data_IF_780160434985
#
_entry.id   IF_780160434985
#
_cell.length_a   1.000
_cell.length_b   1.000
_cell.length_c   1.000
_cell.angle_alpha   90.00
_cell.angle_beta   90.00
_cell.angle_gamma   90.00
#
_symmetry.space_group_name_H-M   'P 1'
#
loop_
_entity.id
_entity.type
_entity.pdbx_description
1 polymer ?
#
# COMPACT_ATOMS: atom_id res chain seq x y z
N UNK A 1 -8.53 -32.24 4.43
CA UNK A 1 -7.26 -31.39 3.81
C UNK A 1 -8.25 -30.68 3.15
N UNK A 2 -8.51 -29.12 2.97
CA UNK A 2 -9.67 -28.29 2.37
C UNK A 2 -8.97 -26.89 2.35
N UNK A 3 -9.80 -25.82 1.93
CA UNK A 3 -9.28 -24.50 1.89
C UNK A 3 -8.65 -23.40 2.80
N UNK A 4 -10.18 -24.05 4.36
CA UNK A 4 -9.03 -23.24 5.19
C UNK A 4 -7.83 -23.59 6.47
N UNK A 5 -7.92 -24.76 5.74
CA UNK A 5 -6.48 -25.48 6.49
C UNK A 5 -4.87 -24.60 5.74
N UNK A 6 -5.36 -24.19 4.79
CA UNK A 6 -4.38 -23.57 3.43
C UNK A 6 -4.18 -22.52 4.15
N UNK A 7 -5.42 -21.68 4.19
CA UNK A 7 -5.69 -20.24 5.08
C UNK A 7 -5.19 -19.81 6.37
N UNK A 8 -5.05 -21.08 7.17
CA UNK A 8 -4.49 -21.21 8.76
C UNK A 8 -3.31 -20.81 8.58
N UNK A 9 -2.35 -22.18 7.73
CA UNK A 9 -0.75 -22.54 7.68
C UNK A 9 -0.70 -21.05 7.21
N UNK A 10 -1.22 -20.62 6.12
CA UNK A 10 -0.54 -18.85 5.09
C UNK A 10 -0.44 -18.07 6.89
N UNK A 11 -1.52 -18.07 7.13
CA UNK A 11 -1.82 -16.77 8.49
C UNK A 11 -0.34 -17.34 9.36
N UNK A 12 -0.71 -18.58 10.00
CA UNK A 12 0.46 -18.74 11.00
C UNK A 12 1.65 -18.70 10.33
N UNK A 13 2.10 -18.45 9.48
CA UNK A 13 3.52 -18.23 8.23
C UNK A 13 3.98 -17.07 8.61
N UNK A 14 2.93 -15.97 8.42
CA UNK A 14 2.47 -14.53 8.70
C UNK A 14 2.94 -13.81 9.49
N UNK A 15 1.60 -14.30 10.68
CA UNK A 15 2.20 -14.06 12.17
C UNK A 15 2.92 -14.60 13.31
N UNK A 16 3.72 -15.77 12.71
CA UNK A 16 4.55 -16.71 13.34
C UNK A 16 3.85 -16.45 14.93
N UNK A 17 2.81 -16.61 15.34
CA UNK A 17 2.22 -16.41 16.73
C UNK A 17 0.91 -17.45 16.56
N UNK A 18 0.09 -18.33 16.89
CA UNK A 18 -1.15 -19.21 17.22
C UNK A 18 -1.94 -18.51 17.49
N UNK A 19 -1.54 -17.29 18.59
CA UNK A 19 -2.66 -15.86 18.44
C UNK A 19 -3.90 -15.19 17.87
N UNK A 20 -2.46 -14.68 17.21
CA UNK A 20 -2.92 -13.54 16.08
C UNK A 20 -3.06 -14.36 14.88
N UNK A 21 -2.45 -15.76 14.63
CA UNK A 21 -2.98 -16.28 13.28
C UNK A 21 -4.16 -16.83 13.28
N UNK A 22 -4.88 -17.31 14.73
CA UNK A 22 -6.25 -17.44 14.82
C UNK A 22 -7.21 -16.31 15.15
N UNK A 23 -6.95 -15.32 15.58
CA UNK A 23 -7.78 -13.90 15.44
C UNK A 23 -8.08 -13.23 13.91
N UNK A 24 -7.10 -13.52 13.26
CA UNK A 24 -6.82 -12.79 11.69
C UNK A 24 -7.61 -13.51 11.03
N UNK A 25 -8.33 -15.15 11.24
CA UNK A 25 -8.98 -15.79 10.61
C UNK A 25 -10.01 -16.03 11.06
N UNK A 26 -10.14 -15.20 12.18
CA UNK A 26 -11.79 -15.20 13.17
C UNK A 26 -12.01 -16.74 13.90
N UNK A 27 -10.90 -17.37 14.19
CA UNK A 27 -11.43 -18.97 15.05
C UNK A 27 -10.57 -18.77 16.14
N UNK A 28 -10.70 -19.28 17.12
CA UNK A 28 -9.78 -19.09 18.58
C UNK A 28 -8.97 -20.35 18.19
N UNK A 29 -7.83 -19.94 18.69
CA UNK A 29 -6.56 -20.56 18.82
C UNK A 29 -6.75 -22.42 18.98
N UNK A 30 -7.47 -22.78 19.94
CA UNK A 30 -7.55 -24.17 19.81
C UNK A 30 -8.18 -24.46 18.66
N UNK A 31 -8.72 -23.91 17.91
CA UNK A 31 -9.56 -24.47 16.64
C UNK A 31 -8.61 -24.87 15.33
N UNK A 32 -7.51 -23.58 15.58
CA UNK A 32 -6.52 -23.17 14.58
C UNK A 32 -5.24 -24.13 14.50
N UNK A 33 -4.80 -24.78 15.98
CA UNK A 33 -3.57 -25.41 16.36
C UNK A 33 -4.42 -27.20 15.64
N UNK A 34 -5.66 -27.15 16.16
CA UNK A 34 -5.98 -28.59 15.48
C UNK A 34 -6.25 -28.87 14.27
N UNK A 35 -6.86 -27.55 13.54
CA UNK A 35 -6.40 -28.21 12.07
C UNK A 35 -5.82 -28.05 11.61
N UNK A 36 -4.41 -27.54 12.12
CA UNK A 36 -3.12 -27.56 11.54
C UNK A 36 -2.31 -28.87 11.84
N UNK A 37 -2.37 -29.25 12.95
CA UNK A 37 -2.24 -30.51 13.37
C UNK A 37 -3.16 -31.81 12.69
N UNK A 38 -4.57 -31.47 12.03
CA UNK A 38 -5.26 -32.48 11.01
C UNK A 38 -4.22 -32.47 9.96
N UNK A 39 -4.01 -31.32 9.32
CA UNK A 39 -3.18 -31.00 8.04
C UNK A 39 -1.46 -31.58 7.71
N UNK A 40 -0.97 -31.86 9.18
CA UNK A 40 0.20 -32.12 9.28
C UNK A 40 0.01 -33.58 9.27
N UNK A 41 -0.72 -34.43 10.12
CA UNK A 41 -1.56 -35.90 9.95
C UNK A 41 -1.83 -36.06 8.90
N UNK A 42 -2.06 -35.88 8.09
CA UNK A 42 -2.93 -35.58 6.31
C UNK A 42 -1.89 -36.25 5.62
N UNK A 43 -1.00 -34.93 5.97
CA UNK A 43 0.56 -34.90 4.82
C UNK A 43 1.16 -35.69 5.44
N UNK A 44 1.65 -36.34 6.50
CA UNK A 44 2.27 -37.15 6.87
C UNK A 44 3.82 -37.07 7.58
N UNK A 45 3.58 -35.48 7.11
CA UNK A 45 4.89 -34.46 7.99
C UNK A 45 4.55 -33.58 8.85
N UNK A 46 5.62 -33.21 9.41
CA UNK A 46 5.22 -32.15 10.57
C UNK A 46 5.58 -30.74 9.96
N UNK A 47 4.78 -29.91 9.57
CA UNK A 47 4.94 -28.51 9.21
C UNK A 47 5.15 -27.19 9.94
N UNK A 48 5.30 -27.63 11.24
CA UNK A 48 5.31 -26.15 12.02
C UNK A 48 6.48 -26.96 13.32
N UNK A 49 7.49 -26.24 13.85
CA UNK A 49 8.64 -26.70 14.95
C UNK A 49 7.70 -26.18 15.96
N UNK A 50 7.13 -26.84 17.17
CA UNK A 50 6.46 -26.59 18.21
C UNK A 50 7.70 -26.09 19.26
N UNK A 51 9.09 -25.71 18.78
CA UNK A 51 9.92 -25.65 19.72
C UNK A 51 10.43 -24.42 20.11
N UNK A 52 9.87 -24.03 21.77
CA UNK A 52 10.49 -22.90 22.10
C UNK A 52 9.04 -21.98 22.18
N UNK A 53 9.41 -20.67 22.04
CA UNK A 53 8.55 -19.47 22.01
C UNK A 53 8.12 -18.75 21.06
N UNK A 54 8.68 -19.04 19.80
CA UNK A 54 8.87 -19.06 18.44
C UNK A 54 8.11 -19.82 17.67
N UNK A 55 6.96 -19.04 16.90
CA UNK A 55 6.52 -20.19 15.89
C UNK A 55 7.35 -20.62 14.99
N UNK A 56 8.17 -21.86 14.39
CA UNK A 56 8.92 -21.46 12.97
C UNK A 56 8.23 -22.27 12.15
N UNK A 57 7.95 -22.92 10.51
CA UNK A 57 8.15 -23.57 10.04
C UNK A 57 8.96 -24.50 9.70
N UNK A 58 8.89 -25.77 9.38
CA UNK A 58 9.71 -26.20 8.73
C UNK A 58 10.34 -26.29 7.30
N UNK A 59 11.45 -27.11 6.95
CA UNK A 59 11.72 -26.56 5.26
C UNK A 59 10.20 -27.10 4.45
N UNK A 60 9.93 -27.93 4.78
CA UNK A 60 8.56 -29.26 4.11
C UNK A 60 7.84 -27.83 4.22
N UNK A 61 7.47 -27.26 5.63
CA UNK A 61 6.09 -26.02 5.84
C UNK A 61 6.30 -24.54 5.02
N UNK A 62 7.61 -24.56 5.06
CA UNK A 62 7.61 -23.49 3.98
C UNK A 62 7.16 -23.51 2.48
N UNK A 63 7.99 -24.85 2.09
CA UNK A 63 7.29 -24.83 0.48
C UNK A 63 6.01 -25.29 0.40
N UNK A 64 5.02 -25.95 1.70
CA UNK A 64 3.77 -26.15 1.51
C UNK A 64 3.56 -24.66 1.43
N UNK A 65 3.21 -24.00 2.37
CA UNK A 65 2.71 -22.28 2.30
C UNK A 65 3.23 -21.44 1.21
N UNK A 66 3.88 -21.57 0.04
CA UNK A 66 4.35 -21.38 -1.01
C UNK A 66 3.30 -21.87 -2.26
N UNK A 67 2.91 -23.03 -1.76
CA UNK A 67 2.29 -23.73 -2.87
C UNK A 67 0.60 -23.38 -1.98
N UNK A 68 0.23 -23.44 -1.12
CA UNK A 68 -1.33 -23.56 -0.48
C UNK A 68 -1.53 -21.74 -0.60
N UNK A 69 -0.62 -20.53 -1.00
CA UNK A 69 -0.76 -19.44 -1.39
C UNK A 69 -1.23 -19.66 -2.66
N UNK A 70 -0.85 -20.13 -3.79
CA UNK A 70 -1.73 -20.56 -4.98
C UNK A 70 -2.14 -21.08 -5.21
N UNK A 71 -3.27 -22.24 -4.46
CA UNK A 71 -4.23 -22.45 -4.39
C UNK A 71 -5.43 -21.62 -4.04
N UNK A 72 -5.46 -20.98 -2.87
CA UNK A 72 -6.26 -20.19 -2.21
C UNK A 72 -6.21 -18.44 -3.34
N UNK A 73 -5.13 -18.32 -4.26
CA UNK A 73 -5.31 -17.48 -5.22
C UNK A 73 -6.21 -18.48 -6.44
N UNK A 74 -5.97 -19.50 -6.43
CA UNK A 74 -6.86 -20.16 -7.98
C UNK A 74 -8.06 -19.64 -7.59
N UNK A 75 -8.16 -19.68 -6.43
CA UNK A 75 -10.04 -20.64 -5.74
C UNK A 75 -10.54 -19.02 -5.88
N UNK A 76 -10.04 -18.12 -5.45
CA UNK A 76 -10.45 -16.57 -5.65
C UNK A 76 -10.70 -16.26 -6.88
N UNK A 77 -9.70 -16.70 -8.25
CA UNK A 77 -9.98 -16.01 -9.31
C UNK A 77 -11.10 -17.05 -10.09
N UNK A 78 -11.16 -18.50 -9.57
CA UNK A 78 -12.62 -19.05 -9.89
C UNK A 78 -13.91 -18.36 -9.55
N UNK A 79 -13.99 -18.28 -7.72
CA UNK A 79 -14.93 -16.93 -7.77
C UNK A 79 -15.09 -15.60 -8.36
N UNK A 80 -14.42 -15.01 -8.61
CA UNK A 80 -14.05 -13.93 -9.59
C UNK A 80 -15.00 -14.20 -10.61
N UNK A 81 -14.32 -15.07 -11.72
CA UNK A 81 -14.73 -15.55 -12.63
C UNK A 81 -16.47 -15.94 -12.91
N UNK A 82 -16.79 -16.75 -11.90
CA UNK A 82 -18.28 -17.02 -11.56
C UNK A 82 -19.24 -15.31 -11.15
N UNK A 83 -18.65 -14.41 -10.97
CA UNK A 83 -19.46 -13.27 -10.47
C UNK A 83 -19.15 -12.58 -11.70
N UNK A 84 -18.67 -12.87 -12.58
CA UNK A 84 -18.30 -12.08 -13.64
C UNK A 84 -18.44 -12.76 -15.24
N UNK A 85 -19.69 -13.74 -15.11
CA UNK A 85 -19.64 -14.13 -16.34
C UNK A 85 -20.62 -13.56 -17.40
N UNK A 86 -21.20 -12.92 -17.17
CA UNK A 86 -21.81 -11.49 -17.65
C UNK A 86 -21.55 -10.58 -18.47
N UNK A 87 -20.43 -9.72 -17.68
CA UNK A 87 -19.94 -8.99 -18.60
C UNK A 87 -18.49 -8.52 -17.52
N UNK A 88 -17.63 -8.45 -18.25
CA UNK A 88 -16.28 -7.97 -17.19
C UNK A 88 -16.15 -6.46 -16.86
N UNK A 89 -17.33 -5.46 -17.21
CA UNK A 89 -17.45 -3.99 -17.25
C UNK A 89 -18.94 -3.45 -16.20
N UNK A 90 -19.50 -4.62 -16.49
CA UNK A 90 -20.41 -4.74 -15.12
C UNK A 90 -20.08 -5.34 -13.41
N UNK A 91 -19.44 -4.90 -13.33
CA UNK A 91 -19.52 -6.35 -11.85
C UNK A 91 -18.77 -5.34 -10.67
N UNK A 92 -17.57 -5.77 -9.73
CA UNK A 92 -17.08 -5.23 -8.42
C UNK A 92 -15.65 -5.45 -8.56
N UNK A 93 -14.71 -4.30 -8.53
CA UNK A 93 -13.51 -4.71 -8.57
C UNK A 93 -13.38 -3.71 -7.22
N UNK A 94 -12.37 -4.75 -6.66
CA UNK A 94 -11.97 -4.58 -5.16
C UNK A 94 -10.27 -3.88 -5.03
N UNK A 95 -10.32 -3.03 -5.58
CA UNK A 95 -9.12 -1.93 -5.57
C UNK A 95 -8.51 -1.67 -4.56
N UNK A 96 -6.83 -1.97 -4.01
CA UNK A 96 -6.13 -1.68 -3.11
C UNK A 96 -5.74 -0.40 -3.28
N UNK A 97 -5.63 0.56 -2.31
CA UNK A 97 -4.59 1.93 -2.33
C UNK A 97 -4.28 2.06 -1.03
N UNK A 98 -2.58 2.71 -0.65
CA UNK A 98 -1.95 2.76 -0.18
C UNK A 98 -2.39 4.30 0.93
N UNK A 99 -2.42 4.25 2.33
CA UNK A 99 -3.10 4.96 3.04
C UNK A 99 -2.48 6.97 2.76
N UNK A 100 -1.49 7.01 2.16
CA UNK A 100 -0.18 8.25 1.79
C UNK A 100 -1.17 8.61 0.66
N UNK A 101 -1.48 7.88 -0.02
CA UNK A 101 -2.76 8.47 -1.42
C UNK A 101 -3.74 8.33 -1.28
N UNK A 102 -4.40 7.28 -1.12
CA UNK A 102 -5.79 7.10 -1.38
C UNK A 102 -6.70 8.23 -1.19
N UNK A 103 -6.78 9.00 0.12
CA UNK A 103 -7.84 10.35 0.70
C UNK A 103 -7.20 11.30 -0.21
N UNK A 104 -6.39 11.02 -1.31
CA UNK A 104 -6.36 12.24 -1.82
C UNK A 104 -6.63 12.44 -3.29
N UNK A 105 -6.43 10.91 -3.88
CA UNK A 105 -6.31 10.20 -4.58
C UNK A 105 -8.35 9.93 -5.07
N UNK A 106 -8.88 9.26 -4.43
CA UNK A 106 -10.24 9.05 -4.35
C UNK A 106 -11.38 10.47 -4.40
N UNK A 107 -10.77 11.75 -4.11
CA UNK A 107 -11.96 12.95 -4.50
C UNK A 107 -11.92 13.11 -5.93
N UNK A 108 -10.87 12.43 -6.96
CA UNK A 108 -10.51 13.10 -7.97
C UNK A 108 -10.70 11.75 -8.96
N UNK A 109 -10.70 10.71 -8.66
CA UNK A 109 -10.44 9.46 -9.62
C UNK A 109 -12.42 8.94 -8.97
N UNK A 110 -12.28 8.95 -8.22
CA UNK A 110 -14.22 8.23 -7.84
C UNK A 110 -15.06 8.98 -8.75
N UNK A 111 -15.36 10.37 -8.99
CA UNK A 111 -16.40 10.92 -10.03
C UNK A 111 -15.82 10.47 -11.17
N UNK A 112 -14.78 10.63 -11.66
CA UNK A 112 -14.27 9.92 -12.91
C UNK A 112 -14.47 9.11 -13.28
N UNK A 113 -13.89 8.22 -12.26
CA UNK A 113 -14.64 6.45 -12.74
C UNK A 113 -16.26 5.93 -12.88
N UNK A 114 -16.87 6.90 -11.73
CA UNK A 114 -18.17 6.74 -12.21
C UNK A 114 -18.73 7.46 -13.50
N UNK A 115 -18.36 8.16 -14.08
CA UNK A 115 -18.45 8.56 -15.04
C UNK A 115 -18.61 7.38 -16.37
N UNK A 116 -17.07 7.59 -16.32
CA UNK A 116 -16.53 6.79 -17.70
C UNK A 116 -16.94 4.99 -17.30
N UNK A 117 -17.15 4.76 -16.30
CA UNK A 117 -17.30 3.01 -15.92
C UNK A 117 -18.77 3.09 -15.13
N UNK A 118 -19.71 3.06 -15.99
CA UNK A 118 -20.59 3.60 -15.25
C UNK A 118 -21.19 2.23 -14.37
N UNK A 119 -21.24 1.12 -15.12
CA UNK A 119 -21.53 -0.10 -14.39
C UNK A 119 -20.57 -0.64 -13.96
N UNK A 120 -19.75 -0.57 -13.85
CA UNK A 120 -18.84 -0.80 -13.03
C UNK A 120 -18.50 0.04 -11.61
N UNK A 121 -18.29 -1.39 -10.00
CA UNK A 121 -18.53 -1.09 -8.87
C UNK A 121 -17.12 -1.18 -8.36
N UNK A 122 -16.20 0.03 -7.86
CA UNK A 122 -15.35 -0.06 -7.19
C UNK A 122 -14.96 -0.13 -5.62
N UNK A 123 -15.25 -0.95 -4.87
CA UNK A 123 -15.20 -1.32 -3.77
C UNK A 123 -13.10 -1.20 -3.44
N UNK A 124 -12.99 -0.30 -2.64
CA UNK A 124 -12.16 0.66 -2.20
C UNK A 124 -11.38 -0.10 -1.12
N UNK A 125 -10.02 -0.93 -0.82
CA UNK A 125 -9.29 -0.98 0.49
C UNK A 125 -8.63 -0.26 1.04
N UNK A 126 -8.04 0.38 1.50
CA UNK A 126 -7.03 0.83 2.47
C UNK A 126 -6.34 0.45 2.94
N UNK A 127 -5.02 -0.21 2.90
CA UNK A 127 -3.89 -0.77 3.74
C UNK A 127 -2.18 -0.28 3.27
N UNK A 128 -1.37 -0.97 3.94
CA UNK A 128 0.03 -0.31 3.81
C UNK A 128 0.36 -1.45 2.57
N UNK A 129 1.12 -0.94 1.74
CA UNK A 129 1.38 -1.67 0.62
C UNK A 129 1.93 -2.89 0.84
N UNK A 130 2.67 -4.09 2.01
CA UNK A 130 3.01 -4.84 2.31
C UNK A 130 1.37 -6.02 2.21
N UNK A 131 0.67 -5.22 2.86
CA UNK A 131 -0.61 -6.11 2.85
C UNK A 131 -1.49 -5.42 1.50
N UNK A 132 -1.28 -4.91 0.95
CA UNK A 132 -2.06 -4.76 -0.36
C UNK A 132 -1.24 -5.88 -1.47
N UNK A 133 -0.60 -6.24 -1.04
CA UNK A 133 0.35 -7.07 -1.73
C UNK A 133 -0.09 -8.49 -1.59
N UNK A 134 0.26 -8.86 -0.49
CA UNK A 134 -0.53 -10.08 0.01
C UNK A 134 -1.97 -10.10 0.24
N UNK A 135 -3.15 -9.52 0.25
CA UNK A 135 -4.23 -9.02 -0.86
C UNK A 135 -4.50 -9.70 -1.70
N UNK A 136 -3.59 -9.29 -2.61
CA UNK A 136 -3.75 -9.37 -4.20
C UNK A 136 -2.96 -10.81 -4.32
N UNK A 137 -2.31 -11.16 -3.78
CA UNK A 137 -1.82 -11.88 -4.32
C UNK A 137 -2.69 -13.47 -3.66
N UNK A 138 -3.31 -13.19 -2.17
CA UNK A 138 -4.62 -14.29 -2.03
C UNK A 138 -5.66 -14.28 -2.71
N UNK A 139 -5.64 -13.35 -3.93
CA UNK A 139 -7.02 -12.55 -4.67
C UNK A 139 -8.43 -12.08 -3.81
N UNK A 140 -7.77 -11.94 -2.41
CA UNK A 140 -8.86 -10.48 -1.61
C UNK A 140 -8.98 -9.16 -2.65
N UNK A 141 -7.74 -8.99 -3.57
CA UNK A 141 -7.95 -7.66 -4.11
C UNK A 141 -7.93 -8.04 -5.73
N UNK A 142 -8.37 -7.37 -6.63
CA UNK A 142 -8.76 -7.06 -7.66
C UNK A 142 -7.41 -7.03 -8.64
N UNK A 143 -6.57 -5.72 -7.93
CA UNK A 143 -5.47 -4.60 -8.16
C UNK A 143 -5.58 -3.74 -6.72
N UNK A 144 -3.72 -3.41 -7.16
CA UNK A 144 -4.01 -2.74 -6.16
C UNK A 144 -2.76 -1.08 -7.00
N UNK A 145 -3.19 -0.04 -6.14
CA UNK A 145 -2.28 1.43 -6.35
C UNK A 145 -1.39 1.46 -5.45
N UNK A 146 -0.05 1.16 -5.53
CA UNK A 146 1.20 1.31 -4.86
C UNK A 146 2.65 2.30 -5.23
N UNK A 147 2.92 3.07 -4.50
CA UNK A 147 4.09 4.17 -4.86
C UNK A 147 5.21 3.65 -4.51
N UNK A 148 5.50 2.03 -4.71
CA UNK A 148 6.98 1.48 -4.95
C UNK A 148 6.92 0.59 -5.82
N UNK A 149 8.12 0.14 -6.81
CA UNK A 149 8.15 -0.77 -7.92
C UNK A 149 7.15 -1.97 -7.17
N UNK A 150 6.90 -2.74 -8.21
CA UNK A 150 6.29 -3.90 -8.35
C UNK A 150 7.14 -4.84 -9.42
N UNK A 151 8.04 -5.70 -9.03
CA UNK A 151 8.40 -6.59 -10.24
C UNK A 151 8.80 -8.02 -9.12
N UNK A 152 7.61 -8.74 -10.24
CA UNK A 152 7.46 -9.86 -9.22
C UNK A 152 6.39 -10.72 -11.14
N UNK A 153 7.02 -11.99 -10.82
CA UNK A 153 6.50 -13.04 -11.79
C UNK A 153 4.59 -13.45 -11.53
N UNK A 154 3.78 -13.08 -12.83
CA UNK A 154 2.70 -13.12 -12.26
C UNK A 154 1.84 -11.96 -12.18
N UNK A 155 2.63 -10.54 -12.09
CA UNK A 155 2.03 -9.70 -11.65
C UNK A 155 2.30 -8.51 -12.76
N UNK A 156 1.22 -8.03 -13.41
CA UNK A 156 1.41 -7.14 -14.48
C UNK A 156 1.33 -5.70 -13.94
N UNK A 157 1.79 -4.43 -14.41
CA UNK A 157 2.16 -3.19 -13.82
C UNK A 157 2.02 -2.09 -14.81
N UNK A 158 1.30 -1.16 -14.91
CA UNK A 158 0.75 -0.14 -15.76
C UNK A 158 1.08 1.30 -14.53
N UNK A 159 2.10 2.20 -15.52
CA UNK A 159 2.56 3.46 -14.47
C UNK A 159 1.13 3.93 -14.37
N UNK A 160 1.06 5.01 -13.81
CA UNK A 160 -0.18 5.40 -13.43
C UNK A 160 0.66 7.58 -13.69
N UNK A 161 1.27 7.61 -12.20
CA UNK A 161 2.07 9.25 -12.82
C UNK A 161 2.79 9.26 -11.27
N UNK A 162 3.88 10.13 -12.01
CA UNK A 162 4.31 11.07 -11.10
C UNK A 162 4.34 11.83 -10.05
N UNK A 163 4.73 11.65 -8.68
CA UNK A 163 4.17 12.64 -7.88
C UNK A 163 5.45 13.22 -7.23
N UNK A 164 5.72 14.93 -7.41
CA UNK A 164 6.44 15.61 -6.69
C UNK A 164 6.34 15.53 -5.25
N UNK A 165 7.51 15.57 -3.89
CA UNK A 165 7.26 15.60 -3.02
C UNK A 165 7.56 17.35 -2.80
N UNK A 166 6.76 17.78 -1.85
CA UNK A 166 7.08 19.71 -1.52
C UNK A 166 7.73 19.44 0.02
N UNK A 167 8.81 19.99 0.33
CA UNK A 167 8.96 20.38 1.69
C UNK A 167 7.95 21.01 2.61
N UNK A 168 7.53 20.54 3.90
CA UNK A 168 6.87 21.12 4.43
C UNK A 168 7.20 21.61 5.48
N UNK A 169 7.15 22.81 6.36
CA UNK A 169 6.99 23.75 7.40
C UNK A 169 6.22 24.70 8.30
N UNK A 170 6.18 24.53 9.62
CA UNK A 170 5.56 25.82 10.11
C UNK A 170 5.60 26.86 9.43
N UNK A 171 4.59 27.83 9.09
CA UNK A 171 4.45 29.03 8.05
C UNK A 171 5.60 30.15 9.31
N UNK A 172 5.50 29.79 10.52
CA UNK A 172 6.19 31.10 10.92
C UNK A 172 8.00 30.48 11.44
N UNK A 173 8.46 29.65 10.38
CA UNK A 173 9.84 29.18 10.71
C UNK A 173 10.62 30.02 9.64
N UNK A 174 11.53 30.94 10.17
CA UNK A 174 12.50 31.63 8.90
C UNK A 174 12.90 30.91 8.04
N UNK A 175 13.25 29.83 7.97
CA UNK A 175 13.68 28.88 6.79
C UNK A 175 12.61 28.82 5.58
N UNK A 176 11.58 29.10 5.97
CA UNK A 176 10.33 28.71 4.92
C UNK A 176 10.25 30.17 4.17
N UNK A 177 10.92 31.37 4.81
CA UNK A 177 10.56 32.99 4.63
C UNK A 177 11.55 32.84 3.14
N UNK A 178 12.45 32.27 2.44
CA UNK A 178 13.02 32.53 1.70
C UNK A 178 12.54 32.43 0.49
N UNK A 179 12.27 33.18 -0.83
CA UNK A 179 11.76 32.84 -1.93
C UNK A 179 12.34 32.07 -2.86
N UNK A 180 11.64 31.19 -3.71
CA UNK A 180 12.52 30.11 -4.69
C UNK A 180 12.54 28.58 -4.29
N UNK A 181 12.21 27.98 -4.80
CA UNK A 181 12.25 26.03 -4.87
C UNK A 181 13.97 25.68 -4.49
N UNK A 182 13.95 24.87 -2.95
CA UNK A 182 15.09 24.48 -2.53
C UNK A 182 15.63 23.00 -3.49
N UNK A 183 16.93 23.17 -2.77
CA UNK A 183 17.54 22.41 -3.57
C UNK A 183 17.46 20.42 -2.84
N UNK A 184 17.25 19.79 -3.32
CA UNK A 184 17.41 18.35 -2.10
C UNK A 184 18.78 18.63 -1.18
N UNK A 185 19.97 19.19 -1.69
CA UNK A 185 20.74 19.41 -0.65
C UNK A 185 20.37 20.54 0.16
N UNK A 186 19.79 21.18 0.23
CA UNK A 186 19.67 22.34 1.87
C UNK A 186 19.02 21.86 2.73
N UNK A 187 18.61 20.47 2.41
CA UNK A 187 18.05 19.76 3.30
C UNK A 187 19.26 19.33 4.56
N UNK A 188 20.46 19.24 4.06
CA UNK A 188 21.43 18.78 4.78
C UNK A 188 21.47 19.95 6.44
N UNK A 189 21.40 18.75 7.63
CA UNK A 189 21.58 18.29 8.65
C UNK A 189 19.91 18.97 8.99
N UNK A 190 19.19 19.19 8.31
CA UNK A 190 17.31 18.87 8.83
C UNK A 190 17.03 17.78 9.66
N UNK A 191 16.24 17.88 10.32
CA UNK A 191 15.91 16.50 10.97
C UNK A 191 14.66 16.45 10.26
N UNK A 192 13.96 15.39 9.62
CA UNK A 192 12.88 15.36 8.86
C UNK A 192 11.53 14.37 9.84
N UNK A 193 10.26 15.16 10.41
CA UNK A 193 9.33 13.81 10.78
C UNK A 193 8.98 12.82 10.12
N UNK A 194 8.88 11.95 10.29
CA UNK A 194 8.37 10.74 9.75
C UNK A 194 7.07 10.08 9.73
N UNK A 195 6.68 9.30 9.48
CA UNK A 195 5.49 8.46 9.45
C UNK A 195 6.48 6.96 9.84
N UNK A 196 5.53 6.18 10.74
CA UNK A 196 5.80 5.10 11.65
C UNK A 196 6.00 3.89 10.37
N UNK A 197 6.86 2.90 10.62
CA UNK A 197 7.59 1.66 9.94
C UNK A 197 6.72 0.93 9.05
N UNK A 198 6.43 0.68 7.92
CA UNK A 198 5.79 0.19 6.89
C UNK A 198 4.86 1.22 6.13
N UNK A 199 5.08 2.44 6.19
CA UNK A 199 4.62 3.12 5.18
C UNK A 199 5.68 3.62 4.34
N UNK A 200 4.86 3.35 2.58
CA UNK A 200 5.81 3.61 1.64
C UNK A 200 6.73 4.78 1.66
N UNK A 201 5.75 5.81 1.96
CA UNK A 201 6.51 7.52 2.14
C UNK A 201 7.53 8.07 3.16
N UNK A 202 7.48 6.72 3.95
CA UNK A 202 8.70 7.02 4.99
C UNK A 202 10.27 6.41 4.91
N UNK A 203 9.64 4.99 3.65
CA UNK A 203 10.89 4.57 2.51
C UNK A 203 11.50 5.52 2.09
N UNK A 204 10.57 6.40 1.37
CA UNK A 204 11.13 7.52 0.05
C UNK A 204 11.79 8.64 0.38
N UNK A 205 10.63 8.93 1.50
CA UNK A 205 11.40 10.29 2.75
C UNK A 205 12.98 9.60 3.09
N UNK A 206 13.17 8.79 3.78
CA UNK A 206 14.73 8.00 4.07
C UNK A 206 15.89 7.77 2.79
N UNK A 207 15.10 8.01 1.56
CA UNK A 207 15.66 7.91 0.38
C UNK A 207 16.79 9.65 0.49
N UNK A 208 15.87 9.99 0.26
CA UNK A 208 15.59 11.53 0.66
C UNK A 208 16.91 12.19 1.38
N UNK A 209 16.56 11.82 2.59
CA UNK A 209 17.88 12.36 3.98
C UNK A 209 18.61 11.58 3.30
N UNK A 210 18.24 10.12 2.97
CA UNK A 210 20.41 9.39 2.63
C UNK A 210 21.00 10.65 1.69
N UNK A 211 20.42 10.91 0.51
CA UNK A 211 21.24 12.03 -0.61
C UNK A 211 21.21 13.21 -0.10
N UNK A 212 20.31 13.60 0.89
CA UNK A 212 20.59 14.82 1.25
C UNK A 212 21.50 15.09 2.99
N UNK A 213 21.99 14.04 3.31
CA UNK A 213 22.48 13.99 4.51
C UNK A 213 21.50 14.39 5.68
N UNK A 214 20.24 14.55 5.70
CA UNK A 214 19.28 14.81 6.29
C UNK A 214 19.31 13.20 7.31
N UNK A 215 18.58 13.94 8.35
CA UNK A 215 18.48 12.94 9.87
C UNK A 215 16.36 12.56 9.76
N UNK A 216 16.27 11.56 10.39
CA UNK A 216 14.33 11.65 10.81
C UNK A 216 14.97 11.62 12.65
N UNK A 217 13.93 12.97 12.74
CA UNK A 217 13.67 12.72 14.14
C UNK A 217 12.72 12.26 14.78
N UNK A 218 13.18 11.34 15.53
CA UNK A 218 13.26 9.90 16.00
C UNK A 218 12.03 10.07 17.21
N UNK A 219 11.88 11.14 17.98
CA UNK A 219 11.28 11.60 19.44
C UNK A 219 9.61 11.66 18.89
N UNK A 220 9.26 11.32 17.36
CA UNK A 220 7.92 11.79 16.76
C UNK A 220 8.03 10.65 15.64
N UNK A 221 6.84 10.01 15.77
CA UNK A 221 6.32 8.82 15.09
C UNK A 221 4.94 9.08 14.47
N UNK A 222 4.43 9.75 13.62
CA UNK A 222 3.09 9.78 13.11
C UNK A 222 2.60 8.58 12.48
N UNK A 223 1.53 8.48 12.64
CA UNK A 223 0.62 6.75 11.74
C UNK A 223 0.13 6.88 10.63
N UNK A 224 -0.23 8.37 10.26
CA UNK A 224 -1.32 8.82 9.35
C UNK A 224 -0.13 10.20 8.77
N UNK A 225 -0.41 10.63 7.41
CA UNK A 225 0.13 11.64 7.07
C UNK A 225 -0.93 12.99 7.51
N UNK A 226 -1.72 13.46 8.03
CA UNK A 226 -2.58 14.22 8.47
C UNK A 226 -2.24 14.25 10.27
N UNK A 227 -1.83 13.18 10.49
CA UNK A 227 -1.13 13.66 11.88
C UNK A 227 0.31 14.15 11.88
N UNK A 228 1.07 13.84 10.59
CA UNK A 228 2.25 14.30 10.13
C UNK A 228 2.18 16.00 9.91
N UNK A 229 1.12 16.14 9.15
CA UNK A 229 0.91 17.88 8.85
C UNK A 229 0.46 18.59 10.05
N UNK A 230 -0.38 18.08 10.93
CA UNK A 230 -0.29 18.83 12.40
C UNK A 230 0.67 18.88 13.42
N UNK A 231 1.33 17.87 13.64
CA UNK A 231 2.65 18.02 14.16
C UNK A 231 3.93 19.10 13.55
N UNK A 232 3.70 19.48 12.00
CA UNK A 232 4.25 20.22 11.41
C UNK A 232 3.70 21.43 11.76
N UNK A 233 2.64 21.78 12.19
CA UNK A 233 1.73 22.95 12.19
C UNK A 233 1.99 23.28 13.74
N UNK A 234 2.22 22.25 14.18
CA UNK A 234 2.24 22.59 16.00
C UNK A 234 3.63 22.97 16.01
N UNK A 235 4.76 23.17 15.15
CA UNK A 235 5.86 23.44 15.20
C UNK A 235 6.71 22.21 15.80
N UNK A 236 6.13 21.43 15.66
CA UNK A 236 7.36 19.75 15.69
C UNK A 236 8.58 19.38 15.44
N UNK A 237 8.74 20.31 14.11
CA UNK A 237 9.70 20.07 12.39
C UNK A 237 8.94 20.42 11.64
N UNK A 238 10.14 19.50 10.62
CA UNK A 238 9.48 20.08 8.57
C UNK A 238 9.49 18.23 8.70
N UNK A 239 8.68 18.37 7.21
CA UNK A 239 8.34 16.70 6.61
C UNK A 239 8.73 16.92 5.18
N UNK A 240 8.53 15.73 4.29
CA UNK A 240 8.20 15.61 3.14
C UNK A 240 6.54 15.43 2.81
N UNK A 241 5.85 16.00 2.04
CA UNK A 241 4.71 15.64 1.63
C UNK A 241 4.35 15.90 0.34
N UNK A 242 3.51 14.80 0.10
CA UNK A 242 3.33 14.09 -1.84
C UNK A 242 2.24 15.63 -1.90
N UNK A 243 2.57 16.15 -3.44
CA UNK A 243 1.27 17.32 -3.74
C UNK A 243 0.09 16.88 -3.79
N UNK A 244 -0.55 15.74 -3.77
CA UNK A 244 -1.95 15.98 -3.88
C UNK A 244 -2.91 15.92 -2.87
N UNK A 245 -1.48 15.65 -1.47
CA UNK A 245 -1.98 15.59 0.06
C UNK A 245 -2.32 17.38 0.61
N UNK A 246 -2.23 18.13 -0.77
CA UNK A 246 -1.86 19.66 -0.57
C UNK A 246 -2.70 20.32 -1.56
N UNK A 247 -3.08 19.46 -2.27
CA UNK A 247 -3.57 20.46 -3.45
C UNK A 247 -5.67 20.37 -3.15
N UNK A 248 -6.40 21.13 -3.92
CA UNK A 248 -7.69 21.28 -3.35
C UNK A 248 -7.69 19.62 -4.10
N UNK A 249 -9.44 18.88 -3.33
CA UNK A 249 -9.84 19.48 -2.43
C UNK A 249 -9.82 19.23 -1.23
N UNK A 250 -8.39 19.25 -0.75
CA UNK A 250 -7.67 19.59 0.40
C UNK A 250 -7.92 20.98 0.90
N UNK A 251 -8.38 20.99 2.08
CA UNK A 251 -7.85 22.27 2.83
C UNK A 251 -6.26 22.99 3.24
N UNK A 252 -6.19 24.02 2.44
CA UNK A 252 -4.89 24.58 2.68
C UNK A 252 -5.16 25.06 4.30
N UNK A 253 -3.82 24.64 5.11
CA UNK A 253 -3.71 24.89 6.95
C UNK A 253 -3.28 26.19 6.53
N UNK A 254 -3.59 27.10 7.00
CA UNK A 254 -2.24 28.42 7.01
C UNK A 254 -1.35 28.67 7.83
N UNK A 255 -1.26 27.48 8.89
CA UNK A 255 0.04 27.42 9.65
C UNK A 255 1.06 26.35 8.88
N UNK A 256 0.49 25.88 8.12
CA UNK A 256 1.55 25.17 6.81
C UNK A 256 2.22 25.81 5.93
N UNK A 257 3.30 25.57 5.65
CA UNK A 257 4.22 26.47 4.52
C UNK A 257 4.78 25.11 3.62
N UNK A 258 4.49 25.98 2.72
CA UNK A 258 5.08 24.77 1.55
C UNK A 258 5.69 25.45 0.23
N UNK A 259 7.31 24.45 -0.26
CA UNK A 259 8.30 24.78 -0.68
C UNK A 259 8.03 24.09 -1.74
N UNK A 260 8.58 23.91 -3.29
CA UNK A 260 8.48 23.10 -4.01
C UNK A 260 10.34 22.97 -4.02
N UNK A 261 10.90 21.67 -4.34
CA UNK A 261 12.27 21.41 -5.41
C UNK A 261 12.81 21.86 -6.44
N UNK A 262 13.53 22.50 -6.38
CA UNK A 262 14.26 22.28 -7.88
C UNK A 262 14.62 21.00 -8.67
N UNK A 263 14.83 21.13 -9.89
CA UNK A 263 14.80 19.32 -10.74
C UNK A 263 16.38 19.39 -10.55
N UNK A 264 16.43 17.87 -10.04
CA UNK A 264 15.41 16.97 -9.99
C UNK A 264 14.57 16.83 -8.77
N UNK A 265 13.39 17.19 -8.93
CA UNK A 265 12.61 17.15 -7.41
C UNK A 265 12.57 15.48 -6.56
N UNK A 266 12.70 15.43 -5.80
CA UNK A 266 12.14 14.19 -5.15
C UNK A 266 10.64 13.87 -5.53
N UNK A 267 10.20 12.73 -5.73
CA UNK A 267 9.33 12.05 -6.19
C UNK A 267 8.84 10.70 -5.83
N UNK A 268 7.83 10.33 -6.05
CA UNK A 268 7.33 8.81 -6.38
C UNK A 268 6.86 8.85 -7.42
N UNK A 269 6.82 7.71 -8.02
CA UNK A 269 6.37 6.94 -9.16
C UNK A 269 4.78 5.76 -8.64
N UNK A 270 3.29 6.25 -8.85
CA UNK A 270 2.65 5.40 -8.20
C UNK A 270 2.45 4.94 -9.83
N UNK A 271 1.99 3.30 -9.51
CA UNK A 271 1.37 2.00 -10.39
C UNK A 271 0.15 1.35 -9.87
N UNK A 272 -0.56 1.24 -11.23
CA UNK A 272 -1.47 -0.08 -10.82
C UNK A 272 -0.81 -1.47 -10.80
N UNK A 273 -1.11 -2.50 -10.23
CA UNK A 273 -0.61 -3.51 -10.50
C UNK A 273 -1.61 -4.67 -10.50
N UNK A 274 -1.53 -6.03 -11.36
CA UNK A 274 -3.15 -6.93 -10.85
C UNK A 274 -2.12 -7.96 -11.56
N UNK A 275 -3.11 -9.30 -11.13
CA UNK A 275 -2.54 -10.49 -11.72
C UNK A 275 -2.75 -10.41 -12.91
N UNK A 276 -1.79 -11.28 -13.63
CA UNK A 276 -1.83 -11.49 -15.00
C UNK A 276 -2.81 -12.50 -15.53
N UNK A 277 -2.86 -13.16 -14.76
CA UNK A 277 -4.44 -13.98 -15.00
C UNK A 277 -5.51 -12.65 -14.60
N UNK A 278 -5.98 -12.17 -14.26
CA UNK A 278 -7.44 -11.17 -13.89
C UNK A 278 -7.97 -11.38 -15.07
N UNK A 279 -8.96 -11.57 -14.78
CA UNK A 279 -10.50 -11.68 -15.18
C UNK A 279 -10.45 -9.90 -15.74
N UNK A 280 -10.29 -9.26 -15.60
CA UNK A 280 -10.31 -7.46 -15.21
C UNK A 280 -9.37 -7.09 -15.72
N UNK A 281 -8.03 -7.66 -17.02
CA UNK A 281 -7.17 -7.73 -17.18
C UNK A 281 -7.01 -6.48 -18.22
N UNK A 282 -8.80 -6.55 -19.29
CA UNK A 282 -8.68 -5.83 -19.92
C UNK A 282 -9.56 -3.84 -19.76
N UNK A 283 -10.05 -4.32 -18.71
CA UNK A 283 -10.89 -3.16 -17.79
C UNK A 283 -9.23 -2.18 -17.19
N UNK A 284 -8.91 -3.06 -16.58
CA UNK A 284 -7.76 -1.89 -15.69
C UNK A 284 -7.24 -0.87 -16.61
N UNK A 285 -6.31 -1.21 -17.83
CA UNK A 285 -5.60 -0.18 -18.72
C UNK A 285 -7.01 0.92 -18.70
N UNK A 286 -7.81 0.71 -18.90
CA UNK A 286 -9.11 1.96 -19.05
C UNK A 286 -9.37 2.73 -17.59
N UNK A 287 -9.33 1.84 -17.09
CA UNK A 287 -9.11 2.55 -15.46
C UNK A 287 -7.69 3.40 -14.78
N UNK A 288 -6.79 2.58 -15.18
CA UNK A 288 -5.45 3.70 -15.29
C UNK A 288 -5.41 4.71 -16.52
N UNK A 289 -5.83 5.16 -17.23
CA UNK A 289 -6.25 6.31 -18.10
C UNK A 289 -7.57 7.09 -17.74
N UNK A 290 -8.25 6.64 -16.70
CA UNK A 290 -9.32 7.02 -15.90
C UNK A 290 -8.37 8.37 -14.63
N UNK A 291 -8.00 7.19 -14.35
CA UNK A 291 -7.16 7.51 -13.22
C UNK A 291 -6.36 9.04 -13.10
N UNK A 292 -5.37 8.58 -14.21
CA UNK A 292 -4.49 9.68 -14.91
C UNK A 292 -4.91 10.60 -15.71
N UNK A 293 -6.02 10.50 -16.17
CA UNK A 293 -6.85 12.12 -16.48
C UNK A 293 -7.53 12.82 -15.24
N UNK A 294 -7.94 12.26 -14.34
CA UNK A 294 -8.34 12.69 -12.94
C UNK A 294 -6.93 13.71 -12.01
N UNK A 295 -6.23 13.33 -12.85
CA UNK A 295 -5.16 14.30 -11.70
C UNK A 295 -4.05 14.39 -13.15
N UNK A 296 -4.15 15.16 -14.15
CA UNK A 296 -3.76 15.39 -15.00
C UNK A 296 -2.73 16.68 -14.60
N UNK A 297 -3.66 17.24 -14.19
CA UNK A 297 -3.44 19.09 -13.67
C UNK A 297 -2.38 19.07 -12.83
N UNK A 298 -2.04 18.39 -11.75
CA UNK A 298 -1.38 18.09 -10.41
C UNK A 298 -0.37 17.77 -10.26
N UNK A 299 -0.02 15.91 -11.36
CA UNK A 299 0.98 15.30 -11.03
C UNK A 299 1.79 15.35 -12.76
N UNK A 300 2.53 14.11 -13.29
CA UNK A 300 2.99 13.87 -13.95
C UNK A 300 2.69 12.69 -14.66
N UNK A 301 1.86 12.86 -15.49
CA UNK A 301 1.61 11.39 -15.59
C UNK A 301 2.21 10.48 -16.98
N UNK A 302 2.65 9.30 -16.77
CA UNK A 302 3.37 8.19 -17.16
C UNK A 302 2.72 7.53 -18.06
#
# INVERSE_FOLDING_TARGET
MNLRDFEYLIALDEFRHFGQAAQSCEVSQPTLSTQLKKLEDELGTPLIERSGRNVQLTRVGNEVVARARKVVEQVAEMRSIARHASDPRAGEIRLGCFPTLNPYLLPHAMPALKSALPSLSVLVVEEKTQTLEHMLDAGELDAIIVGTPVVRSGIDVLPLFREDFLFAGPAHDPHMSNHGPLSVSDLEGEELLLLSEGHCLRDQALQVCKTSKASEQVNYRATSLETLRHMVVSGAGCTLIPRLAVTPPVTPNPGLALKEFSDPAPHRDVVLAWRSGSVYREVFPQLAEVVRGSVADIVTVL
#
